data_IF_534531606299
#
_entry.id   IF_534531606299
#
_cell.length_a   1.000
_cell.length_b   1.000
_cell.length_c   1.000
_cell.angle_alpha   90.00
_cell.angle_beta   90.00
_cell.angle_gamma   90.00
#
_symmetry.space_group_name_H-M   'P 1'
#
loop_
_entity.id
_entity.type
_entity.pdbx_description
1 polymer ?
#
# COMPACT_ATOMS: atom_id res chain seq x y z
N UNK A 1 -10.78 -9.10 -2.78
CA UNK A 1 -10.49 -9.44 -1.20
C UNK A 1 -11.45 -9.34 0.06
N UNK A 2 -11.49 -10.17 0.70
CA UNK A 2 -12.64 -10.55 1.77
C UNK A 2 -13.06 -9.64 2.96
N UNK A 3 -13.97 -9.20 3.73
CA UNK A 3 -14.67 -8.52 4.11
C UNK A 3 -13.23 -7.36 5.58
N UNK A 4 -12.94 -8.52 5.90
CA UNK A 4 -11.78 -8.45 7.40
C UNK A 4 -10.61 -7.80 5.97
N UNK A 5 -10.38 -8.34 5.08
CA UNK A 5 -8.92 -7.79 4.53
C UNK A 5 -9.38 -6.12 3.92
N UNK A 6 -10.79 -5.52 3.50
CA UNK A 6 -11.42 -4.57 3.09
C UNK A 6 -11.29 -3.49 4.50
N UNK A 7 -11.99 -4.04 5.62
CA UNK A 7 -11.60 -3.65 6.88
C UNK A 7 -10.19 -2.93 7.06
N UNK A 8 -9.34 -3.82 7.20
CA UNK A 8 -7.82 -3.39 7.72
C UNK A 8 -7.16 -2.60 6.24
N UNK A 9 -7.24 -2.51 5.33
CA UNK A 9 -7.35 -1.53 4.28
C UNK A 9 -8.03 -0.38 4.39
N UNK A 10 -9.20 -0.20 5.24
CA UNK A 10 -9.88 1.18 5.44
C UNK A 10 -8.64 1.84 6.15
N UNK A 11 -8.30 0.80 7.41
CA UNK A 11 -7.96 1.42 8.76
C UNK A 11 -6.49 1.74 8.54
N UNK A 12 -5.70 1.34 7.14
CA UNK A 12 -4.27 1.25 7.27
C UNK A 12 -4.01 2.43 6.32
N UNK A 13 -5.65 2.40 5.37
CA UNK A 13 -5.53 4.35 4.68
C UNK A 13 -5.68 5.34 5.50
N UNK A 14 -6.83 4.84 6.46
CA UNK A 14 -6.26 6.35 7.76
C UNK A 14 -4.94 6.56 8.14
N UNK A 15 -4.45 5.61 8.52
CA UNK A 15 -3.34 5.61 9.35
C UNK A 15 -2.25 6.25 8.00
N UNK A 16 -2.21 5.77 7.11
CA UNK A 16 -1.20 6.25 6.02
C UNK A 16 -1.60 7.79 6.02
N UNK A 17 -2.36 8.31 6.10
CA UNK A 17 -3.19 9.64 5.67
C UNK A 17 -2.39 10.65 7.04
N UNK A 18 -3.01 9.94 8.31
CA UNK A 18 -2.30 10.54 9.30
C UNK A 18 -0.45 10.62 9.50
N UNK A 19 -0.06 9.98 9.24
CA UNK A 19 1.36 9.35 9.51
C UNK A 19 1.85 8.35 8.41
N UNK A 20 2.23 8.70 7.31
CA UNK A 20 2.59 8.30 6.29
C UNK A 20 3.95 7.06 6.53
N UNK A 21 4.99 7.25 7.73
CA UNK A 21 6.09 6.90 8.36
C UNK A 21 5.77 5.82 8.93
N UNK A 22 4.97 5.90 9.51
CA UNK A 22 4.43 4.71 10.36
C UNK A 22 4.87 3.31 10.38
N UNK A 23 5.79 2.54 11.07
CA UNK A 23 6.65 1.42 10.78
C UNK A 23 5.41 0.38 10.65
N UNK A 24 4.62 0.20 11.14
CA UNK A 24 3.58 -0.84 10.56
C UNK A 24 3.14 -0.88 9.28
N UNK A 25 3.36 0.31 8.22
CA UNK A 25 2.66 0.84 7.14
C UNK A 25 3.96 -0.08 6.25
N UNK A 26 5.11 -0.03 6.68
CA UNK A 26 6.14 -0.43 5.86
C UNK A 26 6.24 0.53 4.43
N UNK A 27 5.90 1.72 4.57
CA UNK A 27 5.74 2.40 3.11
C UNK A 27 7.32 2.92 2.31
N UNK A 28 7.15 2.67 1.42
CA UNK A 28 8.62 2.27 0.66
C UNK A 28 8.11 3.03 -0.84
N UNK A 29 8.62 3.92 -0.99
CA UNK A 29 8.77 4.94 -2.60
C UNK A 29 9.99 4.32 -3.18
N UNK A 30 10.07 4.22 -4.17
CA UNK A 30 10.94 3.52 -4.94
C UNK A 30 11.33 4.21 -6.32
N UNK A 31 12.18 4.39 -6.85
CA UNK A 31 13.36 5.20 -7.95
C UNK A 31 11.83 5.32 -8.88
N UNK A 32 11.57 4.55 -9.59
CA UNK A 32 10.01 4.71 -10.20
C UNK A 32 9.04 5.40 -9.95
N UNK A 33 8.60 5.93 -8.60
CA UNK A 33 7.76 6.49 -8.31
C UNK A 33 6.66 5.22 -7.80
N UNK A 34 7.00 4.34 -7.74
CA UNK A 34 6.06 3.28 -7.34
C UNK A 34 6.14 3.50 -5.61
N UNK A 35 5.01 3.77 -5.17
CA UNK A 35 4.42 3.48 -3.74
C UNK A 35 4.49 1.96 -3.26
N UNK A 36 4.85 1.67 -2.40
CA UNK A 36 4.14 -0.11 -1.60
C UNK A 36 3.60 0.37 0.20
N UNK A 37 2.92 -0.08 0.20
CA UNK A 37 2.33 0.07 1.78
C UNK A 37 1.82 -1.15 2.19
N UNK A 38 1.98 -2.08 3.16
CA UNK A 38 1.46 -3.20 3.82
C UNK A 38 -0.05 -3.05 4.56
N UNK A 39 -1.07 -3.70 3.69
CA UNK A 39 -2.13 -3.95 4.78
C UNK A 39 -2.11 -5.57 5.56
N UNK A 40 -1.64 -5.28 6.86
CA UNK A 40 -1.30 -6.11 7.41
C UNK A 40 -0.20 -7.07 6.65
N UNK A 41 -0.31 -8.63 7.38
CA UNK A 41 0.54 -9.85 6.84
C UNK A 41 0.34 -9.87 5.58
N UNK A 42 -0.95 -10.19 4.85
CA UNK A 42 -1.01 -10.60 3.50
C UNK A 42 -1.14 -10.20 3.00
N UNK A 43 -1.65 -8.62 2.89
CA UNK A 43 -2.10 -7.89 1.65
C UNK A 43 -0.92 -6.30 1.10
N UNK A 44 -0.74 -6.69 0.06
CA UNK A 44 -0.25 -5.06 -0.65
C UNK A 44 -1.03 -4.09 -1.14
N UNK A 45 -0.59 -2.51 -1.03
CA UNK A 45 -1.38 -1.78 -1.67
C UNK A 45 0.08 -0.68 -2.49
N UNK A 46 -0.49 -0.77 -3.42
CA UNK A 46 0.19 -0.33 -4.96
C UNK A 46 -0.28 1.11 -5.24
N UNK A 47 0.86 2.24 -5.11
CA UNK A 47 0.32 3.56 -5.94
C UNK A 47 1.19 4.49 -6.57
N UNK A 48 1.78 5.32 -7.77
CA UNK A 48 2.17 5.83 -7.90
C UNK A 48 2.03 7.54 -7.37
N UNK A 49 3.29 7.66 -7.26
CA UNK A 49 4.11 9.40 -6.69
C UNK A 49 3.53 10.24 -8.17
N UNK A 50 2.92 11.09 -8.12
CA UNK A 50 2.21 11.99 -8.77
C UNK A 50 2.81 13.54 -8.44
N UNK A 51 4.23 14.00 -8.20
CA UNK A 51 4.40 15.45 -7.27
C UNK A 51 3.53 15.13 -5.78
N UNK A 52 2.66 15.92 -5.61
CA UNK A 52 2.65 15.51 -3.64
C UNK A 52 1.76 14.70 -3.73
N UNK A 53 0.91 14.09 -4.74
CA UNK A 53 -0.07 13.63 -4.67
C UNK A 53 0.10 11.80 -4.68
N UNK A 54 -0.15 10.99 -4.49
CA UNK A 54 -0.14 9.43 -4.34
C UNK A 54 -1.62 8.91 -4.96
N UNK A 55 -1.67 8.47 -6.22
CA UNK A 55 -2.32 7.85 -6.83
C UNK A 55 -2.94 5.85 -6.67
N UNK A 56 -3.09 5.59 -5.29
CA UNK A 56 -3.20 4.13 -5.23
C UNK A 56 -4.38 3.76 -6.01
N UNK A 57 -3.46 2.75 -6.98
CA UNK A 57 -4.01 2.17 -8.22
C UNK A 57 -4.57 0.26 -8.25
N UNK A 58 -4.10 -0.68 -6.85
CA UNK A 58 -4.26 -1.75 -6.69
C UNK A 58 -3.80 -2.13 -5.32
N UNK A 59 -4.49 -3.52 -5.15
CA UNK A 59 -4.24 -3.39 -3.67
C UNK A 59 -4.71 -5.10 -3.94
N UNK A 60 -3.35 -6.24 -3.39
CA UNK A 60 -4.26 -7.61 -3.60
C UNK A 60 -2.95 -8.05 -2.68
N UNK A 61 -3.12 -9.50 -2.53
CA UNK A 61 -2.17 -10.33 -1.80
C UNK A 61 -0.61 -10.15 -1.78
N UNK A 62 0.08 -10.80 -0.88
CA UNK A 62 1.60 -10.84 -1.24
C UNK A 62 1.86 -11.21 -2.41
N UNK A 63 1.49 -12.58 -2.27
CA UNK A 63 1.86 -13.51 -3.54
C UNK A 63 1.37 -12.48 -5.31
N UNK A 64 0.11 -12.32 -5.36
CA UNK A 64 0.25 -11.52 -6.50
C UNK A 64 0.83 -10.39 -6.80
N UNK A 65 1.54 -9.77 -5.35
CA UNK A 65 2.15 -7.93 -5.29
C UNK A 65 3.79 -8.90 -6.20
N UNK A 66 4.09 -10.11 -5.54
CA UNK A 66 5.95 -10.22 -5.75
C UNK A 66 5.51 -11.03 -7.09
N UNK A 67 4.33 -10.75 -8.13
CA UNK A 67 4.68 -10.92 -9.46
C UNK A 67 4.82 -9.78 -10.37
N UNK A 68 4.67 -8.48 -9.82
CA UNK A 68 5.25 -7.21 -10.58
C UNK A 68 7.10 -7.20 -10.40
N UNK A 69 6.93 -6.60 -11.53
CA UNK A 69 8.56 -6.68 -12.07
C UNK A 69 8.42 -5.09 -11.75
N UNK A 70 9.08 -4.32 -10.73
CA UNK A 70 9.54 -2.84 -10.58
C UNK A 70 10.41 -2.65 -10.20
#
# INVERSE_FOLDING_TARGET
MPPQGQALAREKFKLWKAAPNHPSLKFEERRNGVCVVRVGNHYRALGLREGEVIAWFWIGTHEEYNNFKF
#
